data_IF_556013292733
#
_entry.id   IF_556013292733
#
_cell.length_a   1.000
_cell.length_b   1.000
_cell.length_c   1.000
_cell.angle_alpha   90.00
_cell.angle_beta   90.00
_cell.angle_gamma   90.00
#
_symmetry.space_group_name_H-M   'P 1'
#
loop_
_entity.id
_entity.type
_entity.pdbx_description
1 polymer ?
#
# COMPACT_ATOMS: atom_id res chain seq x y z
N UNK A 1 51.81 12.37 7.76
CA UNK A 1 51.26 11.47 7.94
C UNK A 1 49.76 11.67 7.66
N UNK A 2 49.34 11.00 6.45
CA UNK A 2 47.98 11.10 5.99
C UNK A 2 47.25 9.93 6.21
N UNK A 3 45.92 9.67 7.13
CA UNK A 3 45.30 8.60 7.04
C UNK A 3 44.33 8.75 5.32
N UNK A 4 44.42 7.87 5.22
CA UNK A 4 43.29 7.69 3.77
C UNK A 4 42.21 6.81 4.63
N UNK A 5 41.33 7.06 4.81
CA UNK A 5 40.30 6.50 5.20
C UNK A 5 40.01 6.17 3.86
N UNK A 6 40.25 4.37 3.92
CA UNK A 6 39.81 3.35 3.37
C UNK A 6 38.54 3.43 3.33
N UNK A 7 37.09 3.99 3.02
CA UNK A 7 36.09 3.23 2.74
C UNK A 7 35.67 2.52 1.78
N UNK A 8 35.64 1.23 2.48
CA UNK A 8 35.67 -0.26 1.76
C UNK A 8 33.83 0.27 1.70
N UNK A 9 33.80 0.55 0.52
CA UNK A 9 32.29 0.24 0.00
C UNK A 9 32.07 -1.36 0.07
N UNK A 10 31.66 -2.16 0.39
CA UNK A 10 30.95 -3.49 0.28
C UNK A 10 30.13 -3.24 -0.90
N UNK A 11 30.31 -3.87 -2.15
CA UNK A 11 29.73 -3.96 -3.53
C UNK A 11 27.87 -4.63 -2.62
N UNK A 12 27.81 -4.78 -2.01
CA UNK A 12 26.44 -5.36 -1.97
C UNK A 12 25.44 -4.29 -1.94
N UNK A 13 24.66 -4.21 -3.14
CA UNK A 13 23.75 -2.99 -3.32
C UNK A 13 22.52 -3.84 -2.58
N UNK A 14 21.82 -2.70 -1.76
CA UNK A 14 20.34 -3.72 -1.73
C UNK A 14 19.28 -4.00 -2.94
N UNK A 15 18.36 -4.87 -2.85
CA UNK A 15 17.50 -4.95 -3.72
C UNK A 15 16.54 -3.81 -2.69
N UNK A 16 16.15 -2.91 -2.95
CA UNK A 16 14.75 -1.95 -3.06
C UNK A 16 13.61 -2.47 -3.34
N UNK A 17 12.69 -3.06 -2.95
CA UNK A 17 11.34 -3.04 -2.96
C UNK A 17 10.36 -1.97 -2.50
N UNK A 18 9.61 -0.66 -3.21
CA UNK A 18 8.26 -0.04 -3.11
C UNK A 18 6.96 -0.99 -2.98
N UNK A 19 6.53 -0.91 -1.55
CA UNK A 19 5.71 -1.39 -1.21
C UNK A 19 4.63 -0.59 -0.89
N UNK A 20 3.38 -0.40 -1.26
CA UNK A 20 2.31 0.24 -1.30
C UNK A 20 1.09 -0.65 -0.68
N UNK A 21 0.38 0.17 0.18
CA UNK A 21 -0.57 -0.83 0.98
C UNK A 21 -1.47 0.38 1.49
N UNK A 22 -2.80 -0.54 1.51
CA UNK A 22 -3.60 0.63 1.77
C UNK A 22 -4.47 0.10 3.35
N UNK A 23 -3.81 -0.40 4.01
CA UNK A 23 -4.20 -0.70 5.44
C UNK A 23 -2.78 -1.46 6.26
N UNK A 24 -2.96 -2.19 7.86
CA UNK A 24 -1.76 -2.63 8.28
C UNK A 24 -1.94 -4.26 7.49
N UNK A 25 -0.28 -4.73 7.31
CA UNK A 25 -0.56 -5.70 6.88
C UNK A 25 -0.65 -6.86 7.64
N UNK A 26 -1.33 -8.05 7.30
CA UNK A 26 -1.57 -8.97 8.24
C UNK A 26 -0.36 -9.96 8.18
N UNK A 27 0.27 -10.75 9.19
CA UNK A 27 1.37 -11.72 9.32
C UNK A 27 1.31 -12.56 8.10
N UNK A 28 0.20 -12.93 7.55
CA UNK A 28 -0.27 -14.30 6.18
C UNK A 28 0.66 -13.22 4.82
N UNK A 29 0.15 -12.10 4.70
CA UNK A 29 0.27 -10.78 3.78
C UNK A 29 2.18 -10.88 3.61
N UNK A 30 2.31 -10.37 5.19
CA UNK A 30 3.71 -10.16 4.95
C UNK A 30 4.70 -11.22 4.79
N UNK A 31 4.50 -12.13 5.45
CA UNK A 31 4.64 -13.32 5.01
C UNK A 31 5.05 -14.13 3.45
N UNK A 32 3.76 -13.69 3.05
CA UNK A 32 3.90 -13.66 1.51
C UNK A 32 4.69 -12.91 0.85
N UNK A 33 4.59 -11.20 0.83
CA UNK A 33 5.21 -10.17 0.30
C UNK A 33 6.69 -11.26 0.77
N UNK A 34 7.22 -11.43 1.66
CA UNK A 34 8.50 -11.85 1.87
C UNK A 34 8.94 -13.24 1.23
N UNK A 35 8.33 -14.01 0.72
CA UNK A 35 8.76 -14.95 0.18
C UNK A 35 8.47 -14.97 -1.28
N UNK A 36 7.83 -13.96 -1.90
CA UNK A 36 8.63 -13.21 -3.10
C UNK A 36 9.87 -13.39 -3.65
N UNK A 37 10.34 -12.55 -2.89
CA UNK A 37 12.27 -13.05 -2.40
C UNK A 37 13.00 -13.75 -1.94
N UNK A 38 12.47 -14.79 -1.45
CA UNK A 38 13.13 -15.71 -0.59
C UNK A 38 14.67 -16.21 -1.66
N UNK A 39 14.34 -15.82 -3.10
CA UNK A 39 15.18 -16.30 -3.89
C UNK A 39 16.75 -15.29 -3.86
N UNK A 40 16.27 -14.11 -3.64
CA UNK A 40 17.15 -13.18 -4.02
C UNK A 40 18.14 -13.03 -2.71
N UNK A 41 19.32 -13.26 -3.39
CA UNK A 41 20.94 -13.44 -2.58
C UNK A 41 21.28 -11.70 -1.59
N UNK A 42 20.51 -10.81 -2.53
CA UNK A 42 21.18 -9.25 -2.07
C UNK A 42 20.13 -9.15 -1.20
N UNK A 43 20.96 -8.11 0.21
CA UNK A 43 19.62 -8.08 1.45
C UNK A 43 18.67 -7.06 0.64
N UNK A 44 17.00 -7.86 1.09
CA UNK A 44 15.91 -7.18 0.32
C UNK A 44 15.30 -6.00 1.62
N UNK A 45 14.98 -4.91 1.14
CA UNK A 45 14.86 -3.66 1.90
C UNK A 45 13.19 -3.43 1.76
N UNK A 46 11.98 -3.38 2.16
CA UNK A 46 10.77 -2.92 2.07
C UNK A 46 10.92 -1.59 2.12
N UNK A 47 10.37 -0.70 1.30
CA UNK A 47 9.75 0.74 1.85
C UNK A 47 8.25 0.89 1.33
N UNK A 48 7.69 1.03 2.82
CA UNK A 48 6.39 0.80 3.01
C UNK A 48 5.49 2.47 2.67
N UNK A 49 4.91 2.82 1.43
CA UNK A 49 3.78 3.72 1.05
C UNK A 49 2.84 3.61 1.87
N UNK A 50 2.28 4.18 2.87
CA UNK A 50 0.54 4.26 3.08
C UNK A 50 0.27 5.04 3.31
N UNK A 51 -0.99 5.58 2.01
CA UNK A 51 -2.16 6.83 1.77
C UNK A 51 -2.78 6.54 2.98
N UNK A 52 -2.48 8.28 3.66
CA UNK A 52 -3.37 8.40 4.90
C UNK A 52 -4.79 8.89 4.69
N UNK A 53 -5.28 8.40 5.45
CA UNK A 53 -6.83 8.24 5.67
C UNK A 53 -7.82 9.40 5.12
N UNK A 54 -8.33 8.90 4.60
CA UNK A 54 -9.23 10.44 3.87
C UNK A 54 -10.33 10.59 5.00
N UNK A 55 -9.88 11.97 5.55
CA UNK A 55 -11.66 12.15 6.58
C UNK A 55 -12.36 12.42 6.07
N UNK A 56 -12.54 13.23 4.65
CA UNK A 56 -13.61 13.55 4.24
C UNK A 56 -14.42 12.20 3.59
N UNK A 57 -13.52 11.35 3.34
CA UNK A 57 -14.27 10.15 2.66
C UNK A 57 -14.53 9.21 3.76
N UNK A 58 -14.04 9.55 5.20
CA UNK A 58 -14.69 8.40 6.11
C UNK A 58 -15.77 9.46 6.56
N UNK A 59 -16.38 10.47 6.39
CA UNK A 59 -17.54 11.39 6.57
C UNK A 59 -18.50 10.79 6.16
N UNK A 60 -18.45 11.20 4.58
CA UNK A 60 -19.25 10.50 3.51
C UNK A 60 -19.45 9.14 3.58
N UNK A 61 -18.83 7.89 3.79
CA UNK A 61 -18.75 6.67 4.09
C UNK A 61 -20.03 6.48 5.15
N UNK A 62 -19.64 7.17 6.53
CA UNK A 62 -20.24 6.88 7.10
C UNK A 62 -21.91 7.54 7.49
N UNK A 63 -22.13 8.75 6.69
CA UNK A 63 -23.67 8.97 6.23
C UNK A 63 -23.94 8.58 5.10
N UNK A 64 -23.58 7.66 4.23
CA UNK A 64 -23.66 7.11 2.99
C UNK A 64 -24.36 5.40 3.78
N UNK A 65 -23.88 5.24 5.12
CA UNK A 65 -24.25 3.99 6.01
C UNK A 65 -25.49 4.47 6.76
N UNK A 66 -26.02 5.39 6.85
CA UNK A 66 -26.94 6.13 7.86
C UNK A 66 -28.18 6.23 6.41
N UNK A 67 -28.19 6.31 5.26
CA UNK A 67 -29.05 6.93 4.25
C UNK A 67 -30.30 5.56 3.35
N UNK A 68 -29.57 4.14 3.87
CA UNK A 68 -30.50 2.74 3.88
C UNK A 68 -31.97 2.46 4.42
N UNK A 69 -32.36 3.37 5.16
CA UNK A 69 -32.73 2.94 6.51
C UNK A 69 -33.94 4.98 6.85
N UNK A 70 -34.48 5.34 6.30
CA UNK A 70 -36.00 6.19 6.65
C UNK A 70 -34.73 7.97 6.29
N UNK A 71 -35.14 7.94 4.74
CA UNK A 71 -35.30 9.56 4.01
C UNK A 71 -36.00 10.31 4.64
N UNK A 72 -36.50 10.81 5.79
CA UNK A 72 -37.56 11.62 6.25
C UNK A 72 -36.39 12.55 7.46
N UNK A 73 -36.09 13.64 6.92
CA UNK A 73 -35.42 14.10 8.42
C UNK A 73 -34.22 13.98 8.93
N UNK A 74 -33.26 13.87 8.11
CA UNK A 74 -31.70 14.04 8.64
C UNK A 74 -31.49 15.34 8.71
N UNK A 75 -31.25 16.21 9.61
CA UNK A 75 -31.19 17.91 9.25
C UNK A 75 -29.59 18.08 9.15
N UNK A 76 -29.79 19.00 9.04
CA UNK A 76 -28.69 20.00 8.04
C UNK A 76 -27.84 20.15 9.11
N UNK A 77 -28.42 19.80 10.11
CA UNK A 77 -27.47 20.58 11.88
C UNK A 77 -26.27 19.53 12.32
N UNK A 78 -26.44 18.12 11.60
CA UNK A 78 -25.32 17.66 12.55
C UNK A 78 -23.97 17.48 11.57
N UNK A 79 -23.83 18.54 10.85
CA UNK A 79 -22.70 18.87 10.21
C UNK A 79 -21.87 20.02 10.46
N UNK A 80 -22.26 20.84 11.56
CA UNK A 80 -21.94 21.65 12.20
C UNK A 80 -21.29 21.06 13.82
N UNK A 81 -21.39 20.02 14.27
CA UNK A 81 -20.48 19.69 15.02
C UNK A 81 -19.41 18.64 14.95
N UNK A 82 -19.02 18.23 13.89
CA UNK A 82 -17.86 17.62 13.30
C UNK A 82 -16.82 18.09 13.48
N UNK A 83 -16.01 18.31 14.65
CA UNK A 83 -14.72 18.43 14.55
C UNK A 83 -13.76 18.00 13.61
N UNK A 84 -13.73 18.60 12.77
CA UNK A 84 -12.68 18.04 11.46
C UNK A 84 -11.26 17.85 11.76
N UNK A 85 -10.87 18.79 12.38
CA UNK A 85 -9.33 18.84 13.26
C UNK A 85 -8.95 17.36 13.65
N UNK A 86 -10.19 17.12 15.09
CA UNK A 86 -10.32 16.30 15.64
C UNK A 86 -10.30 15.09 14.63
N UNK A 87 -11.24 14.75 13.44
CA UNK A 87 -11.47 13.51 13.05
C UNK A 87 -10.15 13.35 11.71
N UNK A 88 -9.45 14.26 11.44
CA UNK A 88 -8.32 13.99 10.61
C UNK A 88 -6.65 14.35 11.54
N UNK A 89 -6.53 14.57 12.55
CA UNK A 89 -5.78 13.80 14.10
C UNK A 89 -6.11 12.54 14.14
N UNK A 90 -7.23 11.64 14.15
CA UNK A 90 -8.17 10.71 14.09
C UNK A 90 -7.29 9.61 12.97
N UNK A 91 -7.66 9.90 12.07
CA UNK A 91 -7.00 9.48 10.82
C UNK A 91 -5.70 8.88 10.15
N UNK A 92 -4.60 10.64 11.02
CA UNK A 92 -3.14 10.49 11.11
C UNK A 92 -2.66 9.26 11.92
N UNK A 93 -3.13 9.21 12.90
CA UNK A 93 -2.83 8.66 13.91
C UNK A 93 -3.03 7.13 13.75
N UNK A 94 -4.63 6.45 12.90
CA UNK A 94 -4.49 5.28 12.54
C UNK A 94 -3.86 5.09 11.41
N UNK A 95 -3.30 6.13 10.29
CA UNK A 95 -2.56 5.52 9.20
C UNK A 95 -1.17 5.50 9.75
N UNK A 96 -0.70 6.09 10.95
CA UNK A 96 0.53 5.53 11.49
C UNK A 96 0.49 4.77 12.21
N UNK A 97 -0.41 4.17 12.46
CA UNK A 97 -0.50 2.83 13.98
C UNK A 97 -0.79 1.60 12.83
N UNK A 98 -0.89 2.21 11.20
CA UNK A 98 -1.10 1.09 10.38
C UNK A 98 0.18 0.34 9.75
N UNK A 99 0.86 2.22 9.65
CA UNK A 99 2.25 1.60 9.06
C UNK A 99 3.51 0.70 10.18
N UNK A 100 3.36 1.25 11.57
CA UNK A 100 4.12 0.97 12.68
C UNK A 100 3.45 -0.87 12.58
N UNK A 101 2.25 -1.54 12.69
CA UNK A 101 1.85 -2.59 12.35
C UNK A 101 2.52 -3.13 10.95
N UNK A 102 2.49 -2.80 10.23
CA UNK A 102 3.01 -3.35 8.59
C UNK A 102 4.54 -3.30 9.21
N UNK A 103 5.35 -2.82 9.65
CA UNK A 103 6.73 -2.63 9.38
C UNK A 103 7.12 -3.80 10.48
N UNK A 104 6.49 -3.89 11.86
CA UNK A 104 6.27 -4.98 12.44
C UNK A 104 6.21 -6.32 11.94
N UNK A 105 5.16 -6.39 11.55
CA UNK A 105 4.87 -7.75 10.27
C UNK A 105 6.13 -8.14 9.21
N UNK A 106 6.32 -7.46 8.74
CA UNK A 106 7.28 -7.39 7.50
C UNK A 106 9.26 -8.13 8.28
N UNK A 107 9.18 -7.39 9.44
CA UNK A 107 10.40 -7.61 10.32
C UNK A 107 10.12 -8.98 10.74
N UNK A 108 8.59 -9.16 11.64
CA UNK A 108 8.77 -10.56 11.88
C UNK A 108 9.13 -11.82 11.10
N UNK A 109 8.48 -11.48 9.79
CA UNK A 109 8.61 -12.10 8.45
C UNK A 109 10.30 -12.18 8.17
N UNK A 110 11.27 -11.74 8.51
CA UNK A 110 12.56 -11.78 8.17
C UNK A 110 12.87 -10.77 7.67
N UNK A 111 11.95 -9.65 7.28
CA UNK A 111 12.26 -8.54 6.34
C UNK A 111 13.12 -7.64 7.01
N UNK A 112 13.88 -6.80 6.22
CA UNK A 112 14.20 -5.08 6.27
C UNK A 112 13.25 -4.10 6.31
N UNK A 113 12.49 -3.38 7.10
CA UNK A 113 11.29 -2.87 6.44
C UNK A 113 12.04 -1.26 6.83
N UNK A 114 10.92 0.20 6.29
CA UNK A 114 11.28 1.12 6.65
C UNK A 114 9.56 1.54 5.79
N UNK A 115 8.63 2.71 5.86
CA UNK A 115 8.02 3.77 5.38
C UNK A 115 7.95 5.12 5.86
N UNK A 116 6.67 5.24 5.43
CA UNK A 116 6.23 6.55 5.79
C UNK A 116 4.53 6.41 4.95
N UNK A 117 3.44 7.55 6.05
CA UNK A 117 2.02 7.63 5.64
C UNK A 117 2.54 9.14 4.56
N UNK A 118 1.47 8.84 3.91
CA UNK A 118 1.57 9.70 2.66
C UNK A 118 0.10 10.40 2.46
N UNK A 119 0.10 11.82 2.18
CA UNK A 119 -0.76 12.58 1.52
C UNK A 119 -0.86 13.04 0.38
N UNK A 120 0.16 12.61 -0.97
CA UNK A 120 -0.03 12.90 -1.71
C UNK A 120 -0.83 11.66 -2.62
N UNK A 121 -1.34 11.81 -3.72
CA UNK A 121 -2.25 10.61 -4.67
C UNK A 121 -1.29 9.31 -4.60
N UNK A 122 -1.94 8.59 -3.99
CA UNK A 122 -0.87 6.96 -4.20
C UNK A 122 0.02 6.91 -5.27
N UNK A 123 -0.12 6.71 -6.50
CA UNK A 123 0.63 6.73 -7.59
C UNK A 123 1.65 7.39 -7.94
N UNK A 124 1.50 8.83 -7.20
CA UNK A 124 2.22 10.13 -7.77
C UNK A 124 3.57 9.48 -6.66
N UNK A 125 3.13 9.09 -5.19
CA UNK A 125 3.78 9.08 -4.09
C UNK A 125 4.65 8.06 -4.88
N UNK A 126 4.51 6.91 -5.23
CA UNK A 126 4.92 5.37 -5.54
C UNK A 126 5.90 5.61 -7.14
N UNK A 127 5.76 6.36 -7.45
CA UNK A 127 6.63 6.55 -9.06
C UNK A 127 7.86 7.32 -8.39
N UNK A 128 7.18 9.09 -7.21
CA UNK A 128 8.40 9.45 -6.83
C UNK A 128 9.05 8.29 -5.57
N UNK A 129 9.20 7.70 -5.01
CA UNK A 129 9.38 6.76 -4.30
C UNK A 129 10.40 6.03 -5.24
N UNK A 130 9.85 5.21 -6.41
CA UNK A 130 10.26 3.89 -6.91
C UNK A 130 11.57 5.30 -7.49
N UNK A 131 11.25 5.70 -8.05
CA UNK A 131 12.67 6.90 -9.41
C UNK A 131 14.02 7.18 -7.70
N UNK A 132 13.43 7.51 -6.48
CA UNK A 132 14.35 8.36 -5.68
C UNK A 132 15.38 7.35 -5.00
N UNK A 133 14.85 5.81 -4.86
CA UNK A 133 15.43 4.89 -4.02
C UNK A 133 15.96 3.69 -5.17
N UNK A 134 15.95 4.30 -6.72
CA UNK A 134 16.33 3.11 -8.04
C UNK A 134 15.65 1.75 -7.51
N UNK A 135 14.66 2.04 -7.25
CA UNK A 135 13.76 0.52 -6.35
C UNK A 135 13.95 -0.42 -8.15
N UNK A 136 14.19 -2.13 -7.71
CA UNK A 136 14.01 -2.99 -8.51
C UNK A 136 12.86 -3.17 -9.07
N UNK A 137 11.53 -3.18 -7.75
CA UNK A 137 10.16 -3.68 -8.40
C UNK A 137 9.33 -2.28 -7.32
N UNK A 138 7.81 -2.42 -7.39
CA UNK A 138 6.86 -2.04 -6.97
C UNK A 138 5.71 -3.01 -6.22
N UNK A 139 5.33 -3.61 -5.06
CA UNK A 139 4.19 -4.33 -5.46
C UNK A 139 2.72 -3.37 -4.50
N UNK A 140 1.91 -3.61 -4.90
CA UNK A 140 0.64 -2.90 -4.58
C UNK A 140 -0.25 -3.80 -3.53
N UNK A 141 -0.29 -3.75 -2.53
CA UNK A 141 -1.63 -4.72 -1.74
C UNK A 141 -2.84 -3.77 -2.06
N UNK A 142 -3.63 -4.14 -2.02
CA UNK A 142 -5.27 -3.93 -2.45
C UNK A 142 -6.23 -4.73 -1.34
N UNK A 143 -7.69 -4.09 -1.02
CA UNK A 143 -8.53 -5.06 -0.36
C UNK A 143 -9.30 -5.27 -1.75
N UNK A 144 -9.94 -6.85 -1.89
CA UNK A 144 -10.72 -7.53 -3.11
C UNK A 144 -11.64 -6.44 -3.06
N UNK A 145 -12.43 -5.65 -2.11
CA UNK A 145 -13.50 -4.37 -2.80
C UNK A 145 -13.09 -3.64 -3.58
N UNK A 146 -11.81 -3.27 -3.46
CA UNK A 146 -11.32 -1.85 -4.00
C UNK A 146 -11.06 -2.30 -5.53
N UNK A 147 -10.61 -3.09 -5.59
CA UNK A 147 -10.08 -4.05 -7.03
C UNK A 147 -11.16 -3.68 -7.44
N UNK A 148 -12.16 -3.63 -7.94
CA UNK A 148 -13.44 -3.49 -9.11
C UNK A 148 -13.76 -1.53 -9.29
N UNK A 149 -13.20 -0.64 -7.94
CA UNK A 149 -13.07 0.92 -8.26
C UNK A 149 -11.80 1.04 -8.52
N UNK A 150 -10.69 0.83 -8.58
CA UNK A 150 -9.21 1.29 -8.87
C UNK A 150 -9.06 0.54 -9.83
N UNK A 151 -9.32 -0.67 -10.68
CA UNK A 151 -8.97 -1.52 -11.62
C UNK A 151 -9.39 -1.84 -13.08
N UNK A 152 -10.09 -0.45 -13.47
CA UNK A 152 -10.04 -0.46 -14.91
C UNK A 152 -8.88 -0.87 -15.73
N UNK A 153 -8.96 -1.77 -16.39
CA UNK A 153 -7.95 -2.22 -17.09
C UNK A 153 -6.15 -1.21 -17.59
N UNK A 154 -7.00 -0.03 -17.69
CA UNK A 154 -5.82 1.31 -18.13
C UNK A 154 -4.45 1.38 -17.27
N UNK A 155 -5.25 1.14 -15.54
CA UNK A 155 -4.31 1.95 -14.79
C UNK A 155 -2.58 0.93 -14.59
N UNK A 156 -3.36 -0.48 -14.30
CA UNK A 156 -1.81 -1.09 -14.13
C UNK A 156 -0.84 -0.93 -15.25
N UNK A 157 -1.33 -0.93 -16.44
CA UNK A 157 -0.60 -0.34 -17.69
C UNK A 157 -0.17 0.92 -17.74
N UNK A 158 -0.68 1.58 -17.31
CA UNK A 158 -0.62 3.17 -17.16
C UNK A 158 0.84 3.24 -15.72
N UNK A 159 0.68 2.72 -14.83
CA UNK A 159 1.20 2.47 -13.77
C UNK A 159 2.75 1.79 -14.08
N UNK A 160 2.82 0.43 -14.95
CA UNK A 160 4.03 -0.01 -15.28
C UNK A 160 4.91 0.98 -16.00
N UNK A 161 4.15 1.63 -17.14
CA UNK A 161 4.58 2.69 -18.03
C UNK A 161 5.25 4.13 -17.43
N UNK A 162 5.20 4.04 -16.29
CA UNK A 162 5.10 5.22 -15.12
C UNK A 162 6.34 5.13 -14.40
N UNK A 163 6.20 3.64 -13.61
CA UNK A 163 6.72 3.56 -12.55
C UNK A 163 8.12 2.64 -13.34
N UNK A 164 8.26 2.24 -14.69
CA UNK A 164 9.46 1.70 -15.16
C UNK A 164 10.21 0.76 -14.83
N UNK A 165 9.60 -0.06 -13.57
CA UNK A 165 9.94 -1.04 -12.74
C UNK A 165 8.71 -2.37 -13.22
N UNK A 166 9.10 -3.37 -12.82
CA UNK A 166 8.09 -4.33 -12.43
C UNK A 166 7.32 -3.92 -11.52
N UNK A 167 5.66 -4.12 -11.45
CA UNK A 167 4.68 -3.98 -11.17
C UNK A 167 3.91 -5.74 -10.72
N UNK A 168 3.80 -5.90 -9.32
CA UNK A 168 2.59 -6.95 -8.80
C UNK A 168 2.06 -6.13 -8.15
N UNK A 169 0.77 -7.02 -8.30
CA UNK A 169 -0.69 -6.54 -7.95
C UNK A 169 -1.26 -7.63 -7.17
N UNK A 170 -1.30 -7.59 -5.99
CA UNK A 170 -2.09 -8.20 -4.19
C UNK A 170 -3.13 -7.74 -3.98
N UNK A 171 -4.05 -8.95 -3.79
CA UNK A 171 -4.85 -8.83 -3.19
C UNK A 171 -4.76 -9.39 -1.50
N UNK A 172 -4.88 -8.30 -0.57
CA UNK A 172 -4.92 -8.88 0.72
C UNK A 172 -5.81 -9.88 1.20
N UNK A 173 -5.03 -10.82 1.82
CA UNK A 173 -6.01 -12.19 2.64
C UNK A 173 -5.91 -13.41 1.78
N UNK A 174 -5.81 -13.25 0.33
CA UNK A 174 -5.49 -14.11 -0.80
C UNK A 174 -4.28 -14.70 -0.99
N UNK A 175 -4.21 -16.10 -1.60
CA UNK A 175 -2.83 -16.77 -1.86
C UNK A 175 -2.94 -16.41 -3.33
N UNK A 176 -1.41 -16.90 -3.68
CA UNK A 176 -1.21 -16.79 -4.84
C UNK A 176 -1.90 -17.51 -5.44
N UNK A 177 -2.21 -18.98 -5.14
CA UNK A 177 -3.25 -19.84 -5.81
C UNK A 177 -4.87 -19.51 -6.04
N UNK A 178 -5.32 -18.53 -5.07
CA UNK A 178 -6.60 -18.21 -5.33
C UNK A 178 -6.55 -17.25 -6.32
N UNK A 179 -5.54 -16.23 -6.57
CA UNK A 179 -5.68 -14.89 -7.76
C UNK A 179 -5.44 -15.64 -8.67
N UNK A 180 -4.49 -16.22 -8.97
CA UNK A 180 -4.63 -17.26 -10.19
C UNK A 180 -5.29 -18.02 -10.96
N UNK A 181 -6.47 -18.70 -9.95
CA UNK A 181 -7.68 -19.28 -10.08
C UNK A 181 -8.82 -18.65 -10.74
N UNK A 182 -8.62 -17.11 -9.67
CA UNK A 182 -9.87 -16.11 -10.20
C UNK A 182 -9.80 -16.04 -11.10
N UNK A 183 -8.63 -15.46 -12.04
CA UNK A 183 -8.19 -14.36 -13.40
C UNK A 183 -8.80 -15.46 -14.42
N UNK A 184 -8.66 -16.86 -14.43
CA UNK A 184 -9.02 -18.20 -15.54
C UNK A 184 -10.44 -17.97 -15.88
N UNK A 185 -11.68 -17.55 -15.06
CA UNK A 185 -13.00 -17.82 -15.47
C UNK A 185 -14.01 -16.79 -16.26
N UNK A 186 -13.59 -16.54 -17.61
CA UNK A 186 -13.95 -15.08 -18.27
C UNK A 186 -13.98 -15.16 -19.60
N UNK A 187 -13.61 -16.59 -20.31
CA UNK A 187 -13.98 -16.40 -21.52
C UNK A 187 -14.44 -17.99 -21.52
N UNK A 188 -15.64 -18.48 -21.94
CA UNK A 188 -16.42 -19.71 -22.69
C UNK A 188 -18.01 -19.51 -22.68
N UNK A 189 -18.17 -18.62 -23.62
CA UNK A 189 -19.45 -18.13 -24.09
C UNK A 189 -19.72 -18.05 -26.05
N UNK A 190 -20.17 -18.83 -26.16
CA UNK A 190 -20.53 -19.41 -28.15
C UNK A 190 -21.11 -17.91 -28.33
#
# INVERSE_FOLDING_TARGET
>A
MSETHDSIHDGQGTYDVVLLVEQALSAADAAQVRSLHAEIEDPVVYHVLLPLEDAAARVEASLGTLGTGDLMAAPALAMNDVDIEALRKECADHSSADLAATLTALEAAGGTARGLVTSEPPVEALAAMVTSLDAREAIILTRSHVVAEFFHLDWTSRARRKLGVPVLHLIEHENFDEQASGQGEGVTGL
#
